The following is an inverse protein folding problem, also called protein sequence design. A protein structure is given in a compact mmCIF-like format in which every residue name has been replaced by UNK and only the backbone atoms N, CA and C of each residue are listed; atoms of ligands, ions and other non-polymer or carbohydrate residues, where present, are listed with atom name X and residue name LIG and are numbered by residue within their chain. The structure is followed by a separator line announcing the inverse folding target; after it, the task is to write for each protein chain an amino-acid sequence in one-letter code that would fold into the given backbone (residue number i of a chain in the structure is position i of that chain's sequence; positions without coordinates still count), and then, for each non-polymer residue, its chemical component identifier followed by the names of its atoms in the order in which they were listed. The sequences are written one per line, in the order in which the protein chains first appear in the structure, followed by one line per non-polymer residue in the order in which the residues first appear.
data_IF_738092915779
#
_entry.id   IF_738092915779
#
_cell.length_a   1.000
_cell.length_b   1.000
_cell.length_c   1.000
_cell.angle_alpha   90.00
_cell.angle_beta   90.00
_cell.angle_gamma   90.00
#
_symmetry.space_group_name_H-M   'P 1'
#
loop_
_entity.id
_entity.type
_entity.pdbx_description
1 polymer ?
#
# COMPACT_ATOMS: atom_id res chain seq x y z
N UNK A 1 -16.29 3.91 -1.64
CA UNK A 1 -16.40 3.01 -0.94
C UNK A 1 -15.26 3.12 0.20
N UNK A 2 -15.27 2.06 0.53
CA UNK A 2 -14.30 1.96 2.07
C UNK A 2 -12.85 1.77 1.48
N UNK A 3 -12.84 0.78 0.15
CA UNK A 3 -11.78 0.79 -0.72
C UNK A 3 -11.33 1.76 -1.22
N UNK A 4 -11.94 2.75 -1.55
CA UNK A 4 -11.41 4.29 -2.60
C UNK A 4 -10.64 4.65 -1.12
N UNK A 5 -11.51 5.20 -0.33
CA UNK A 5 -10.90 6.17 1.31
C UNK A 5 -9.55 5.24 1.58
N UNK A 6 -9.39 3.86 1.85
CA UNK A 6 -8.46 3.40 1.99
C UNK A 6 -7.28 3.50 1.10
N UNK A 7 -7.67 2.95 -0.07
CA UNK A 7 -6.60 3.51 -1.31
C UNK A 7 -5.59 4.74 -1.37
N UNK A 8 -6.92 5.83 -0.79
CA UNK A 8 -6.69 7.08 -1.28
C UNK A 8 -5.33 7.58 0.06
N UNK A 9 -6.06 6.85 1.16
CA UNK A 9 -5.00 7.48 2.51
C UNK A 9 -4.17 6.09 2.41
N UNK A 10 -3.59 5.45 1.77
CA UNK A 10 -2.49 4.65 1.69
C UNK A 10 -1.30 5.81 0.53
N UNK A 11 -2.16 6.25 -0.33
CA UNK A 11 -1.62 7.20 -1.24
C UNK A 11 -0.69 8.47 -0.39
N UNK A 12 -1.91 9.05 0.46
CA UNK A 12 -1.77 10.52 1.11
C UNK A 12 -0.64 10.71 2.52
N UNK A 13 -0.56 8.60 2.96
CA UNK A 13 -0.01 8.77 4.06
C UNK A 13 1.41 8.56 3.57
N UNK A 14 1.66 8.59 2.50
CA UNK A 14 3.21 7.95 1.86
C UNK A 14 3.62 6.51 1.27
N UNK A 15 2.60 5.46 1.80
CA UNK A 15 2.98 4.34 1.72
C UNK A 15 3.67 3.95 0.38
N UNK A 16 3.73 2.90 0.30
CA UNK A 16 3.81 2.24 -1.17
C UNK A 16 3.83 1.09 -1.85
N UNK A 17 3.37 0.42 -2.88
CA UNK A 17 2.88 -0.66 -3.00
C UNK A 17 4.12 -1.18 -4.32
N UNK A 18 5.46 -2.02 -3.91
CA UNK A 18 6.24 -2.45 -4.72
C UNK A 18 5.53 -3.84 -5.40
N UNK A 19 5.56 -3.44 -7.09
CA UNK A 19 5.33 -4.87 -7.36
C UNK A 19 5.68 -4.86 -8.81
N UNK A 20 5.18 -5.87 -9.70
CA UNK A 20 5.83 -6.11 -11.30
C UNK A 20 4.43 -6.18 -12.09
N UNK A 21 4.57 -5.64 -13.29
CA UNK A 21 3.06 -6.23 -14.31
C UNK A 21 2.98 -7.52 -14.09
N UNK A 22 3.90 -8.56 -14.48
CA UNK A 22 3.92 -9.90 -15.01
C UNK A 22 3.42 -10.60 -13.09
N UNK A 23 3.35 -9.86 -12.08
CA UNK A 23 3.12 -10.60 -10.48
C UNK A 23 1.97 -10.99 -10.72
N UNK A 24 1.41 -12.15 -10.46
CA UNK A 24 0.41 -12.45 -9.72
C UNK A 24 -0.48 -12.31 -8.68
N UNK A 25 0.72 -12.13 -7.50
CA UNK A 25 -0.03 -11.53 -6.12
C UNK A 25 -0.48 -10.17 -6.47
N UNK A 26 0.39 -9.44 -7.28
CA UNK A 26 0.42 -8.22 -7.32
C UNK A 26 -1.24 -7.87 -8.50
N UNK A 27 -1.57 -8.52 -9.35
CA UNK A 27 -2.91 -8.72 -9.41
C UNK A 27 -3.88 -8.85 -8.70
N UNK A 28 -3.48 -9.80 -7.68
CA UNK A 28 -4.79 -9.90 -6.60
C UNK A 28 -4.64 -8.99 -5.48
N UNK A 29 -3.94 -8.33 -5.07
CA UNK A 29 -3.66 -6.97 -4.12
C UNK A 29 -4.35 -6.24 -4.66
N UNK A 30 -4.37 -5.77 -6.15
CA UNK A 30 -5.27 -4.81 -6.93
C UNK A 30 -6.36 -4.80 -6.77
N UNK A 31 -6.85 -6.30 -7.34
CA UNK A 31 -7.93 -7.22 -7.53
C UNK A 31 -8.95 -7.21 -6.15
N UNK A 32 -8.38 -7.22 -5.47
CA UNK A 32 -8.85 -7.20 -3.90
C UNK A 32 -9.49 -5.39 -3.27
N UNK A 33 -8.80 -4.55 -4.02
CA UNK A 33 -9.56 -2.63 -3.57
C UNK A 33 -10.85 -2.85 -4.66
N UNK A 34 -10.72 -3.65 -5.68
CA UNK A 34 -11.63 -3.36 -6.99
C UNK A 34 -11.18 -2.11 -7.91
N UNK A 35 -11.79 -2.17 -9.04
CA UNK A 35 -11.40 -1.24 -10.26
C UNK A 35 -11.08 0.84 -9.73
N UNK A 36 -11.80 0.88 -8.97
CA UNK A 36 -11.97 2.30 -8.78
C UNK A 36 -11.08 2.85 -7.80
N UNK A 37 -10.58 1.85 -6.90
CA UNK A 37 -9.84 2.28 -5.57
C UNK A 37 -8.57 1.65 -6.12
N UNK A 38 -8.30 0.84 -7.14
CA UNK A 38 -7.14 -0.01 -7.64
C UNK A 38 -5.99 1.47 -8.18
N UNK A 39 -7.14 2.19 -9.07
CA UNK A 39 -6.19 3.60 -9.61
C UNK A 39 -5.52 4.26 -8.91
N UNK A 40 -6.10 4.73 -7.29
CA UNK A 40 -5.58 5.63 -6.27
C UNK A 40 -4.66 4.67 -5.81
N UNK A 41 -3.89 3.43 -5.61
CA UNK A 41 -2.93 2.56 -4.96
C UNK A 41 -1.74 3.46 -5.54
N UNK A 42 -0.70 3.25 -4.45
CA UNK A 42 0.54 4.47 -5.09
C UNK A 42 1.20 3.03 -5.47
N UNK A 43 1.23 2.35 -6.26
CA UNK A 43 1.83 1.38 -6.94
C UNK A 43 3.27 2.19 -7.86
N UNK A 44 3.71 0.93 -7.81
CA UNK A 44 5.64 1.66 -7.86
C UNK A 44 6.42 -0.14 -8.85
N UNK A 45 5.72 -0.03 -10.03
CA UNK A 45 6.68 -0.77 -11.20
C UNK A 45 7.78 -0.73 -11.39
N UNK A 46 8.29 -2.55 -10.53
CA UNK A 46 9.67 -2.77 -10.21
C UNK A 46 10.41 -3.19 -11.35
N UNK A 47 9.63 -3.92 -12.64
CA UNK A 47 10.05 -4.99 -13.70
C UNK A 47 10.19 -4.10 -14.44
N UNK A 48 11.70 -4.16 -14.97
CA UNK A 48 12.45 -2.84 -15.98
C UNK A 48 11.74 -2.93 -16.97
N UNK A 49 11.55 -3.80 -17.71
CA UNK A 49 10.47 -3.71 -18.57
C UNK A 49 9.02 -3.11 -18.95
N UNK A 50 8.83 -3.03 -17.42
CA UNK A 50 7.07 -2.58 -17.18
C UNK A 50 7.14 -0.65 -17.37
N UNK A 51 5.90 -0.24 -17.85
CA UNK A 51 5.68 1.11 -18.44
C UNK A 51 5.74 1.96 -17.39
N UNK A 52 6.33 2.77 -16.82
CA UNK A 52 6.85 3.99 -16.35
C UNK A 52 7.47 3.05 -15.04
N UNK A 53 8.14 1.94 -15.21
CA UNK A 53 8.75 1.27 -14.26
C UNK A 53 9.90 2.46 -13.70
N UNK A 54 9.67 2.19 -11.97
CA UNK A 54 10.89 2.82 -11.19
C UNK A 54 12.07 1.91 -10.51
N UNK A 55 12.19 0.61 -11.74
CA UNK A 55 13.31 -0.66 -11.28
C UNK A 55 14.32 0.11 -10.25
N UNK A 56 15.10 1.35 -10.19
CA UNK A 56 16.15 1.70 -9.85
C UNK A 56 15.59 2.11 -8.42
N UNK A 57 14.89 2.69 -8.33
CA UNK A 57 14.05 3.08 -7.08
C UNK A 57 13.80 1.61 -5.93
N UNK A 58 13.06 0.66 -6.79
CA UNK A 58 13.22 -0.57 -6.16
C UNK A 58 14.70 -1.12 -5.64
N UNK A 59 15.26 -1.19 -6.44
CA UNK A 59 17.11 -1.69 -6.06
C UNK A 59 17.09 -0.72 -4.87
N UNK A 60 17.31 0.37 -5.16
CA UNK A 60 17.91 1.48 -3.95
C UNK A 60 17.54 0.91 -2.79
N UNK A 61 16.01 0.34 -2.54
CA UNK A 61 14.79 0.81 -1.70
C UNK A 61 14.94 -1.31 -1.13
N UNK A 62 16.16 -2.23 -1.96
CA UNK A 62 16.09 -3.30 -1.60
C UNK A 62 15.06 -4.13 -1.42
N UNK A 63 14.09 -3.97 -2.48
CA UNK A 63 13.03 -4.93 -2.73
C UNK A 63 12.90 -5.89 -3.53
N UNK A 64 13.29 -7.24 -2.71
CA UNK A 64 13.70 -8.41 -3.69
C UNK A 64 12.35 -9.34 -3.76
N UNK A 65 11.12 -8.86 -3.58
CA UNK A 65 10.09 -9.87 -3.48
C UNK A 65 9.19 -9.65 -3.91
N UNK A 66 7.94 -9.46 -4.33
CA UNK A 66 6.69 -8.91 -4.59
C UNK A 66 5.51 -9.32 -4.34
N UNK A 67 4.12 -8.80 -4.52
CA UNK A 67 4.64 -7.62 -3.81
C UNK A 67 5.21 -7.42 -2.29
N UNK A 68 5.03 -5.95 -2.67
CA UNK A 68 5.76 -5.84 -0.97
C UNK A 68 5.37 -4.15 -1.08
N UNK A 69 4.65 -4.32 0.14
CA UNK A 69 4.67 -2.50 0.98
C UNK A 69 5.37 -1.76 2.09
N UNK A 70 5.61 -0.71 1.81
CA UNK A 70 6.28 0.42 2.64
C UNK A 70 5.32 0.98 3.17
N UNK A 71 4.98 1.03 4.73
CA UNK A 71 4.26 1.74 5.45
C UNK A 71 4.91 2.17 6.46
N UNK A 72 4.88 3.23 6.29
CA UNK A 72 5.08 4.09 8.39
C UNK A 72 7.23 4.20 8.30
N UNK A 73 7.28 3.50 7.06
CA UNK A 73 8.71 3.25 6.37
C UNK A 73 9.35 2.04 7.24
N UNK A 74 8.24 1.04 7.00
CA UNK A 74 8.25 -0.66 7.67
C UNK A 74 7.72 -1.15 6.72
N UNK A 75 8.74 -2.41 5.85
CA UNK A 75 8.46 -2.94 5.20
C UNK A 75 8.13 -4.27 5.43
N UNK A 76 6.53 -4.67 4.26
CA UNK A 76 5.76 -5.64 4.53
C UNK A 76 5.61 -6.70 3.17
N UNK A 77 6.76 -7.78 2.94
CA UNK A 77 6.88 -8.64 2.19
C UNK A 77 5.24 -9.38 1.86
N UNK A 78 4.60 -9.42 0.62
CA UNK A 78 3.56 -10.11 0.34
C UNK A 78 2.28 -9.56 0.01
N UNK A 79 1.18 -10.06 -0.59
CA UNK A 79 0.11 -9.45 -0.56
C UNK A 79 -0.60 -9.84 0.84
N UNK A 80 -1.47 -8.47 0.98
CA UNK A 80 -1.96 -7.96 2.32
C UNK A 80 -3.58 -7.93 2.06
N UNK A 81 -4.45 -8.34 3.53
CA UNK A 81 -5.82 -8.20 3.40
C UNK A 81 -6.17 -6.95 3.54
N UNK A 82 -7.36 -6.26 3.16
CA UNK A 82 -7.74 -4.84 3.45
C UNK A 82 -7.45 -4.34 5.18
N UNK A 83 -7.69 -5.06 5.75
CA UNK A 83 -8.03 -4.99 7.40
C UNK A 83 -6.41 -4.49 7.53
N UNK A 84 -5.33 -5.64 7.15
CA UNK A 84 -4.21 -5.86 7.69
C UNK A 84 -3.54 -4.14 7.05
N UNK A 85 -4.07 -3.72 6.06
CA UNK A 85 -3.46 -2.52 5.22
C UNK A 85 -3.97 -1.67 6.24
N UNK A 86 -4.94 -1.09 6.63
CA UNK A 86 -6.07 -0.50 6.99
C UNK A 86 -5.33 -0.34 8.45
N UNK A 87 -4.46 -0.98 9.28
CA UNK A 87 -4.49 -1.47 10.65
C UNK A 87 -2.76 -0.93 10.50
N UNK A 88 -1.97 -1.26 9.50
CA UNK A 88 -0.70 -0.77 9.59
C UNK A 88 -0.62 0.67 8.78
N UNK A 89 -1.42 1.52 8.35
CA UNK A 89 -1.75 2.61 7.95
C UNK A 89 -2.80 3.65 9.01
N UNK A 90 -3.08 2.70 10.33
CA UNK A 90 -3.93 3.40 10.80
C UNK A 90 -4.73 4.40 10.15
N UNK A 91 -5.57 3.72 9.53
CA UNK A 91 -7.27 3.72 8.93
C UNK A 91 -8.30 3.15 9.44
N UNK A 92 -9.32 3.41 9.85
CA UNK A 92 -10.50 3.01 10.05
C UNK A 92 -11.32 1.93 9.13
N UNK A 93 -11.33 1.10 8.82
CA UNK A 93 -12.14 0.79 7.18
C UNK A 93 -13.54 0.37 7.70
N UNK A 94 -14.25 0.24 8.99
CA UNK A 94 -15.92 0.25 9.09
C UNK A 94 -16.10 1.93 8.53
N UNK A 95 -15.33 2.89 9.09
CA UNK A 95 -15.77 3.94 9.00
C UNK A 95 -15.27 4.66 7.96
N UNK A 96 -14.49 4.53 7.09
CA UNK A 96 -13.59 4.77 5.56
C UNK A 96 -13.30 6.40 5.96
N UNK A 97 -12.48 6.20 7.09
CA UNK A 97 -11.73 7.62 7.52
C UNK A 97 -10.26 7.03 8.24
N UNK A 98 -9.31 7.89 8.32
CA UNK A 98 -8.27 7.64 9.13
C UNK A 98 -8.73 7.49 10.58
N UNK A 99 -7.97 6.69 11.16
CA UNK A 99 -8.11 6.45 12.84
C UNK A 99 -7.40 7.88 13.26
N UNK A 100 -8.70 8.32 14.22
CA UNK A 100 -7.97 8.95 15.43
C UNK A 100 -7.06 9.09 16.12
N UNK A 101 -6.04 10.09 15.82
CA UNK A 101 -4.86 10.16 16.77
C UNK A 101 -4.80 9.51 17.82
N UNK A 102 -4.59 8.03 18.69
CA UNK A 102 -4.80 8.70 19.83
C UNK A 102 -3.85 9.48 20.27
N UNK A 103 -4.73 10.19 21.45
CA UNK A 103 -3.69 10.97 22.44
C UNK A 103 -3.33 9.74 23.68
N UNK A 104 -2.43 9.62 22.66
CA UNK A 104 -1.55 8.66 24.20
C UNK A 104 -0.96 9.63 24.90
N UNK A 105 -2.25 9.74 26.38
CA UNK A 105 -1.85 11.51 27.41
C UNK A 105 -0.44 10.58 27.73
N UNK A 106 0.69 11.92 27.93
CA UNK A 106 1.97 11.86 28.35
C UNK A 106 1.40 11.90 29.74
N UNK A 107 1.25 10.86 31.02
CA UNK A 107 1.23 11.01 31.82
C UNK A 107 2.66 10.98 32.55
N UNK A 108 2.60 12.19 33.49
CA UNK A 108 3.61 12.95 34.21
C UNK A 108 4.77 11.99 34.72
#
# INVERSE_FOLDING_TARGET
TEQVALAQHLSQSGARFYGAHWCRYCALQRSSFGGKAAAALPYIECASDGFKSDAALCASKQVSSYPTWEINGQFYSGARDLADLASLSAFNLAEGRPAAASTAKAVE
#
